data_IF_863153766456
#
_entry.id   IF_863153766456
#
_cell.length_a   1.000
_cell.length_b   1.000
_cell.length_c   1.000
_cell.angle_alpha   90.00
_cell.angle_beta   90.00
_cell.angle_gamma   90.00
#
_symmetry.space_group_name_H-M   'P 1'
#
loop_
_entity.id
_entity.type
_entity.pdbx_description
1 polymer ?
#
# COMPACT_ATOMS: atom_id res chain seq x y z
N UNK A 1 -14.16 -5.70 3.62
CA UNK A 1 -12.64 -6.69 2.52
C UNK A 1 -11.72 -5.95 3.30
N UNK A 2 -10.36 -6.50 3.72
CA UNK A 2 -8.92 -6.09 3.79
C UNK A 2 -8.22 -6.71 2.97
N UNK A 3 -7.34 -6.22 2.27
CA UNK A 3 -5.90 -6.86 2.22
C UNK A 3 -4.54 -6.18 2.59
N UNK A 4 -3.37 -6.36 2.97
CA UNK A 4 -2.00 -6.06 3.63
C UNK A 4 -1.69 -6.44 2.72
N UNK A 5 -0.26 -6.00 2.13
CA UNK A 5 0.71 -6.24 2.22
C UNK A 5 1.91 -5.74 2.97
N UNK A 6 2.94 -6.34 3.99
CA UNK A 6 3.67 -5.71 5.05
C UNK A 6 4.22 -6.60 6.31
N UNK A 7 4.95 -5.76 7.03
CA UNK A 7 4.89 -6.32 8.62
C UNK A 7 4.55 -4.88 9.51
N UNK A 8 4.26 -4.81 10.72
CA UNK A 8 4.10 -4.55 11.06
C UNK A 8 5.08 -4.36 12.37
N UNK A 9 6.46 -3.50 12.91
CA UNK A 9 7.13 -3.76 13.90
C UNK A 9 6.56 -3.38 15.36
N UNK A 10 5.17 -2.84 15.15
CA UNK A 10 4.46 -2.61 16.82
C UNK A 10 3.22 -3.11 16.84
N UNK A 11 3.25 -4.19 16.46
CA UNK A 11 1.91 -5.15 16.34
C UNK A 11 1.38 -5.65 17.76
N UNK A 12 2.33 -6.20 18.73
CA UNK A 12 1.67 -6.53 19.98
C UNK A 12 1.28 -4.93 20.56
N UNK A 13 1.90 -3.96 20.62
CA UNK A 13 1.52 -2.96 21.31
C UNK A 13 0.66 -2.45 20.92
N UNK A 14 0.56 -2.24 19.80
CA UNK A 14 -1.27 -2.59 18.76
C UNK A 14 -2.19 -3.18 19.45
N UNK A 15 -1.96 -4.72 19.63
CA UNK A 15 -3.02 -5.02 20.21
C UNK A 15 -3.68 -5.14 21.07
N UNK A 16 -2.67 -4.92 22.28
CA UNK A 16 -2.66 -4.50 23.53
C UNK A 16 -3.44 -3.17 24.13
N UNK A 17 -3.42 -1.88 23.33
CA UNK A 17 -4.18 -0.81 23.12
C UNK A 17 -5.30 -0.80 22.35
N UNK A 18 -5.58 -1.61 21.43
CA UNK A 18 -6.93 -2.05 21.06
C UNK A 18 -7.66 -2.85 21.87
N UNK A 19 -7.19 -3.54 22.47
CA UNK A 19 -8.10 -4.35 23.88
C UNK A 19 -8.45 -3.11 24.80
N UNK A 20 -7.43 -2.82 25.67
CA UNK A 20 -7.39 -1.81 26.67
C UNK A 20 -8.20 -0.48 26.69
N UNK A 21 -7.85 0.28 25.61
CA UNK A 21 -8.25 1.28 25.36
C UNK A 21 -9.52 1.41 24.20
N UNK A 22 -9.79 0.88 23.04
CA UNK A 22 -10.46 1.41 22.05
C UNK A 22 -11.50 -0.03 21.99
N UNK A 23 -11.65 -1.03 23.25
CA UNK A 23 -12.39 -2.06 23.79
C UNK A 23 -12.73 -3.05 22.32
N UNK A 24 -11.54 -3.12 21.55
CA UNK A 24 -11.65 -4.42 20.68
C UNK A 24 -10.82 -5.60 20.21
N UNK A 25 -11.42 -6.82 20.35
CA UNK A 25 -10.82 -7.92 20.69
C UNK A 25 -9.98 -8.77 19.17
N UNK A 26 -9.14 -9.12 19.50
CA UNK A 26 -8.32 -9.33 18.04
C UNK A 26 -8.77 -10.98 18.16
N UNK A 27 -8.43 -11.46 16.99
CA UNK A 27 -8.42 -13.02 17.14
C UNK A 27 -7.56 -13.78 16.81
N UNK A 28 -6.35 -13.17 16.18
CA UNK A 28 -5.61 -13.75 15.46
C UNK A 28 -3.88 -12.95 15.66
N UNK A 29 -3.18 -13.75 15.42
CA UNK A 29 -1.60 -13.36 15.66
C UNK A 29 -1.05 -12.32 14.46
N UNK A 30 -2.37 -12.38 13.24
CA UNK A 30 -1.61 -11.38 12.29
C UNK A 30 -1.45 -9.97 12.67
N UNK A 31 -0.55 -9.25 12.17
CA UNK A 31 -0.56 -8.11 12.19
C UNK A 31 -1.56 -7.30 11.36
N UNK A 32 -2.47 -8.12 10.22
CA UNK A 32 -3.42 -7.43 8.97
C UNK A 32 -4.58 -7.11 10.03
N UNK A 33 -5.03 -8.09 11.16
CA UNK A 33 -6.14 -8.03 11.35
C UNK A 33 -5.68 -6.69 12.91
N UNK A 34 -4.84 -6.46 13.07
CA UNK A 34 -4.30 -5.25 14.16
C UNK A 34 -4.73 -4.02 13.46
N UNK A 35 -4.38 -3.80 12.16
CA UNK A 35 -4.07 -2.59 11.08
C UNK A 35 -5.77 -2.68 11.09
N UNK A 36 -6.62 -3.41 10.47
CA UNK A 36 -7.73 -3.36 10.11
C UNK A 36 -8.57 -3.00 11.05
N UNK A 37 -8.32 -3.65 12.24
CA UNK A 37 -8.71 -2.73 13.23
C UNK A 37 -8.27 -1.48 13.43
N UNK A 38 -7.14 -0.79 13.86
CA UNK A 38 -7.19 0.53 14.20
C UNK A 38 -7.48 1.65 13.00
N UNK A 39 -7.73 1.11 11.34
CA UNK A 39 -8.67 1.54 10.42
C UNK A 39 -10.03 2.04 10.92
N UNK A 40 -10.43 0.52 11.26
CA UNK A 40 -11.90 0.80 11.50
C UNK A 40 -12.11 1.70 12.76
N UNK A 41 -11.01 1.44 13.98
CA UNK A 41 -11.65 2.55 14.94
C UNK A 41 -11.10 3.74 14.35
N UNK A 42 -10.23 4.83 13.70
CA UNK A 42 -9.83 5.70 12.99
C UNK A 42 -11.47 6.29 12.19
N UNK A 43 -11.80 5.28 11.64
CA UNK A 43 -12.98 5.88 10.66
C UNK A 43 -14.37 5.94 11.64
N UNK A 44 -14.83 4.37 12.69
CA UNK A 44 -15.74 4.69 13.81
C UNK A 44 -15.93 6.01 14.29
N UNK A 45 -15.32 7.03 14.86
CA UNK A 45 -14.36 7.90 15.40
C UNK A 45 -14.94 9.11 14.56
N UNK A 46 -14.79 8.91 13.29
CA UNK A 46 -15.32 10.40 12.41
C UNK A 46 -16.79 10.32 11.98
N UNK A 47 -17.12 8.94 11.60
CA UNK A 47 -18.91 8.94 11.14
C UNK A 47 -19.75 8.92 12.03
N UNK A 48 -19.74 9.21 13.06
CA UNK A 48 -20.86 9.13 14.10
C UNK A 48 -21.73 10.00 13.88
N UNK A 49 -23.01 9.94 13.70
CA UNK A 49 -24.09 10.52 13.26
C UNK A 49 -23.54 11.03 11.52
N UNK A 50 -22.78 10.73 10.91
CA UNK A 50 -22.69 11.19 9.75
C UNK A 50 -22.14 9.80 8.50
N UNK A 51 -21.90 9.98 7.49
CA UNK A 51 -21.78 8.99 6.54
C UNK A 51 -20.28 9.26 5.79
N UNK A 52 -19.37 8.19 5.69
CA UNK A 52 -18.08 8.25 5.92
C UNK A 52 -17.83 8.88 3.97
N UNK A 53 -17.18 9.60 3.94
CA UNK A 53 -16.55 10.56 2.69
C UNK A 53 -15.09 10.14 2.15
N UNK A 54 -14.70 10.73 1.31
CA UNK A 54 -13.09 10.43 0.61
C UNK A 54 -12.45 11.45 1.81
N UNK A 55 -12.72 12.81 2.34
CA UNK A 55 -11.66 13.61 3.22
C UNK A 55 -12.26 12.58 5.14
N UNK A 56 -13.09 12.37 5.19
CA UNK A 56 -12.74 11.43 6.64
C UNK A 56 -12.34 10.06 6.54
N UNK A 57 -11.92 9.30 5.00
CA UNK A 57 -11.26 8.17 4.79
C UNK A 57 -9.30 8.50 5.10
N UNK A 58 -9.57 10.06 4.18
CA UNK A 58 -7.96 10.00 4.64
C UNK A 58 -7.75 10.71 6.10
N UNK A 59 -8.77 11.70 6.58
CA UNK A 59 -8.42 11.71 8.04
C UNK A 59 -8.22 10.42 8.94
N UNK A 60 -9.01 9.24 8.42
CA UNK A 60 -8.69 8.04 9.22
C UNK A 60 -7.12 7.46 9.06
N UNK A 61 -6.90 7.55 7.78
CA UNK A 61 -5.33 7.09 7.36
C UNK A 61 -4.24 8.25 7.95
N UNK A 62 -4.91 9.32 8.18
CA UNK A 62 -3.46 10.38 9.25
C UNK A 62 -3.40 10.00 10.42
N UNK A 63 -4.55 9.44 10.77
CA UNK A 63 -4.70 8.54 12.31
C UNK A 63 -3.66 7.24 12.38
N UNK A 64 -3.96 5.83 10.97
CA UNK A 64 -3.56 5.02 10.97
C UNK A 64 -2.25 5.68 10.92
N UNK A 65 -1.24 5.77 10.22
CA UNK A 65 -0.06 6.49 10.06
C UNK A 65 0.54 7.17 11.49
N UNK A 66 -0.01 7.79 12.31
CA UNK A 66 0.36 8.08 13.75
C UNK A 66 0.70 6.87 14.57
N UNK A 67 -0.43 6.01 14.49
CA UNK A 67 -0.12 4.90 15.56
C UNK A 67 0.38 3.58 14.90
N UNK A 68 0.47 3.19 13.67
CA UNK A 68 0.72 2.01 13.18
C UNK A 68 2.56 3.22 12.74
N UNK A 69 3.60 1.30 12.73
CA UNK A 69 5.12 1.61 12.47
C UNK A 69 5.45 0.33 11.93
N UNK A 70 6.36 0.28 10.68
CA UNK A 70 6.53 -0.94 9.80
C UNK A 70 6.36 -0.38 8.34
N UNK A 71 6.84 -1.03 7.28
CA UNK A 71 6.12 -1.34 6.12
C UNK A 71 4.98 -1.91 5.79
N UNK A 72 3.98 -1.07 4.87
CA UNK A 72 2.89 -1.67 4.32
C UNK A 72 1.94 -0.99 3.49
N UNK A 73 1.47 -1.74 2.58
CA UNK A 73 0.66 -1.05 1.50
C UNK A 73 -0.75 -1.61 2.19
N UNK A 74 -1.96 -1.01 1.31
CA UNK A 74 -3.25 -1.58 2.10
C UNK A 74 -4.32 -1.16 1.09
N UNK A 75 -5.19 -2.18 1.49
CA UNK A 75 -6.60 -1.61 0.53
C UNK A 75 -7.61 -2.19 1.18
N UNK A 76 -8.30 -1.42 0.82
CA UNK A 76 -10.12 -1.83 1.89
C UNK A 76 -10.73 -1.63 0.98
N UNK A 77 -12.13 -2.50 0.38
CA UNK A 77 -12.84 -2.67 -0.01
C UNK A 77 -14.05 -2.24 1.43
N UNK A 78 -14.53 -0.92 1.32
CA UNK A 78 -15.53 -0.65 2.40
C UNK A 78 -17.30 -0.70 2.06
N UNK A 79 -17.86 -1.74 2.80
CA UNK A 79 -19.52 -1.95 1.55
C UNK A 79 -20.04 -0.85 1.67
N UNK A 80 -20.44 -0.89 0.46
CA UNK A 80 -21.23 0.52 0.04
C UNK A 80 -21.05 1.91 0.65
N UNK A 81 -19.50 2.03 0.50
CA UNK A 81 -18.76 3.22 0.15
C UNK A 81 -17.73 3.45 -0.74
N UNK A 82 -16.96 2.36 -1.19
CA UNK A 82 -16.02 2.37 -2.00
C UNK A 82 -14.45 1.77 -2.02
N UNK A 83 -13.58 1.96 -2.23
CA UNK A 83 -12.14 1.51 -2.14
C UNK A 83 -11.21 2.49 -1.15
N UNK A 84 -10.74 2.19 -0.72
CA UNK A 84 -9.79 2.72 0.05
C UNK A 84 -7.83 2.18 -0.18
N UNK A 85 -7.15 2.86 -0.75
CA UNK A 85 -6.50 2.27 -0.99
C UNK A 85 -4.87 3.40 0.11
N UNK A 86 -3.97 2.73 0.60
CA UNK A 86 -2.72 3.13 1.09
C UNK A 86 -1.80 2.70 1.13
N UNK A 87 -0.56 3.84 1.19
CA UNK A 87 0.77 2.86 1.10
C UNK A 87 1.59 3.57 2.97
N UNK A 88 2.23 3.25 3.35
CA UNK A 88 3.25 3.44 4.31
C UNK A 88 4.01 4.45 4.16
N UNK A 89 4.06 5.43 5.21
CA UNK A 89 5.06 7.07 5.01
C UNK A 89 6.52 6.79 4.37
N UNK A 90 6.88 5.86 4.54
CA UNK A 90 8.22 6.06 4.01
C UNK A 90 8.61 4.82 2.37
N UNK A 91 7.10 4.49 2.05
CA UNK A 91 6.79 3.81 0.60
C UNK A 91 7.77 2.02 0.70
N UNK A 92 7.48 1.50 2.00
CA UNK A 92 8.62 0.58 1.92
C UNK A 92 7.94 -0.74 1.19
N UNK A 93 7.13 -0.61 1.12
CA UNK A 93 5.87 -1.25 0.01
C UNK A 93 5.58 -0.96 -1.00
N UNK A 94 5.60 -2.09 -1.72
CA UNK A 94 5.15 -1.22 -3.53
C UNK A 94 3.38 -0.61 -3.19
N UNK A 95 2.87 -0.47 -3.82
CA UNK A 95 1.07 0.18 -4.49
C UNK A 95 1.80 1.04 -5.70
N UNK A 96 0.99 0.52 -6.40
CA UNK A 96 0.52 1.34 -7.69
C UNK A 96 -1.16 1.24 -8.10
N UNK A 97 -1.75 2.13 -9.06
CA UNK A 97 -2.68 1.97 -9.40
C UNK A 97 -2.89 2.36 -10.86
N UNK A 98 -3.83 1.61 -11.38
CA UNK A 98 -4.01 1.84 -13.02
C UNK A 98 -5.92 1.58 -13.19
N UNK A 99 -6.47 1.91 -14.77
CA UNK A 99 -7.92 2.13 -14.79
C UNK A 99 -7.40 1.70 -16.83
N UNK A 100 -8.74 1.18 -16.42
CA UNK A 100 -9.60 0.78 -18.08
C UNK A 100 -10.97 1.68 -18.00
N UNK A 101 -11.03 1.80 -19.16
CA UNK A 101 -12.28 2.25 -19.83
C UNK A 101 -13.43 1.54 -20.47
N UNK A 102 -14.08 0.71 -19.74
CA UNK A 102 -15.36 -0.23 -20.36
C UNK A 102 -15.63 -0.14 -21.72
N UNK A 103 -16.36 -0.72 -22.17
CA UNK A 103 -17.09 -0.80 -23.72
C UNK A 103 -18.89 0.54 -23.21
N UNK A 104 -18.82 0.59 -22.19
CA UNK A 104 -20.25 1.07 -22.01
C UNK A 104 -19.34 2.90 -21.32
N UNK A 105 -18.05 3.00 -21.92
CA UNK A 105 -17.69 4.42 -21.26
C UNK A 105 -17.36 5.02 -19.68
N UNK A 106 -17.48 3.39 -18.99
CA UNK A 106 -17.31 3.69 -17.54
C UNK A 106 -15.84 3.35 -17.13
N UNK A 107 -15.36 4.31 -16.34
CA UNK A 107 -14.07 4.00 -15.94
C UNK A 107 -14.05 3.03 -14.62
N UNK A 108 -12.89 1.80 -14.82
CA UNK A 108 -12.71 1.04 -13.61
C UNK A 108 -11.48 0.68 -13.53
N UNK A 109 -11.20 0.87 -11.79
CA UNK A 109 -9.71 1.01 -11.65
C UNK A 109 -9.41 -0.27 -10.75
N UNK A 110 -7.85 -0.39 -10.72
CA UNK A 110 -7.25 -1.53 -10.07
C UNK A 110 -6.57 -0.86 -8.88
N UNK A 111 -6.03 -1.70 -8.14
CA UNK A 111 -4.95 -1.37 -7.42
C UNK A 111 -4.19 -2.82 -7.01
N UNK A 112 -2.51 -2.81 -7.37
CA UNK A 112 -2.13 -3.92 -7.42
C UNK A 112 -0.59 -3.68 -6.20
N UNK A 113 0.17 -3.71 -5.86
CA UNK A 113 1.87 -4.24 -5.19
C UNK A 113 2.73 -4.19 -6.89
N UNK A 114 2.57 -4.28 -7.71
CA UNK A 114 2.80 -4.52 -8.68
C UNK A 114 2.45 -4.21 -10.37
N UNK A 115 2.88 -3.37 -10.88
CA UNK A 115 2.52 -2.64 -12.20
C UNK A 115 1.88 -3.96 -13.31
N UNK A 116 2.53 -5.23 -13.27
CA UNK A 116 2.61 -5.95 -14.04
C UNK A 116 1.05 -6.98 -13.64
N UNK A 117 0.30 -6.99 -12.87
CA UNK A 117 -0.60 -7.23 -12.31
C UNK A 117 -1.78 -6.09 -13.06
N UNK A 118 -2.19 -5.22 -13.17
CA UNK A 118 -2.71 -4.18 -13.75
C UNK A 118 -2.54 -4.60 -15.29
N UNK A 119 -1.58 -4.62 -15.99
CA UNK A 119 -1.28 -4.58 -17.39
C UNK A 119 -1.73 -6.37 -17.72
N UNK A 120 -1.57 -7.94 -16.77
CA UNK A 120 -1.84 -8.84 -16.98
C UNK A 120 -3.40 -8.72 -17.26
N UNK A 121 -4.39 -8.00 -16.62
CA UNK A 121 -5.69 -7.88 -16.39
C UNK A 121 -5.66 -6.69 -17.00
N UNK A 122 -5.39 -6.41 -18.32
CA UNK A 122 -6.14 -5.43 -19.32
C UNK A 122 -5.85 -3.92 -18.72
N UNK A 123 -5.51 -3.42 -17.03
CA UNK A 123 -5.44 -1.97 -16.81
C UNK A 123 -4.21 -1.44 -17.29
N UNK A 124 -4.71 -0.14 -17.56
CA UNK A 124 -3.17 0.84 -18.25
C UNK A 124 -2.93 1.08 -16.39
N UNK A 125 -1.52 1.32 -16.63
CA UNK A 125 -0.80 1.57 -15.25
C UNK A 125 -1.07 3.42 -15.63
N UNK A 126 -1.36 3.94 -14.11
CA UNK A 126 -1.53 5.37 -14.00
C UNK A 126 -0.61 5.61 -13.19
N UNK A 127 -0.04 5.29 -12.19
CA UNK A 127 1.05 5.80 -11.02
C UNK A 127 1.56 5.23 -10.01
N UNK A 128 2.02 5.26 -9.23
CA UNK A 128 2.73 4.49 -8.04
C UNK A 128 2.01 5.71 -6.70
N UNK A 129 1.32 4.71 -5.72
CA UNK A 129 0.76 5.29 -4.91
C UNK A 129 2.31 6.03 -4.32
N UNK A 130 2.28 7.09 -3.92
CA UNK A 130 3.34 7.38 -3.10
C UNK A 130 3.46 7.15 -1.50
N UNK A 131 4.46 7.42 -0.93
CA UNK A 131 4.94 7.51 0.41
C UNK A 131 3.72 8.08 1.34
N UNK A 132 3.00 7.22 2.12
CA UNK A 132 1.98 8.35 3.10
C UNK A 132 0.49 8.48 2.24
N UNK A 133 0.56 7.95 0.73
CA UNK A 133 -0.69 8.64 0.03
C UNK A 133 -1.38 7.65 0.31
N UNK A 134 -2.66 8.28 0.37
CA UNK A 134 -3.88 7.67 0.18
C UNK A 134 -4.66 7.78 -1.27
N UNK A 135 -5.43 6.52 -1.52
CA UNK A 135 -6.45 6.73 -2.71
C UNK A 135 -7.79 6.25 -2.36
N UNK A 136 -9.27 7.37 -2.50
CA UNK A 136 -10.32 6.92 -2.57
C UNK A 136 -11.03 6.85 -3.44
N UNK A 137 -11.69 5.77 -4.15
CA UNK A 137 -12.65 5.37 -5.29
C UNK A 137 -13.70 4.97 -5.20
N UNK A 138 -15.01 6.42 -5.56
CA UNK A 138 -16.09 5.64 -4.99
C UNK A 138 -16.55 4.81 -5.54
N UNK A 139 -17.91 4.55 -5.11
CA UNK A 139 -19.05 3.65 -6.10
C UNK A 139 -19.21 4.27 -7.34
N UNK A 140 -19.22 5.72 -7.47
CA UNK A 140 -19.40 6.48 -8.86
C UNK A 140 -18.14 5.88 -10.03
N UNK A 141 -17.09 5.73 -9.41
CA UNK A 141 -15.80 5.99 -9.87
C UNK A 141 -14.95 6.82 -10.03
N UNK A 142 -15.33 7.94 -9.14
CA UNK A 142 -14.53 8.80 -8.97
C UNK A 142 -13.50 8.13 -8.01
N UNK A 143 -12.52 8.84 -8.48
CA UNK A 143 -10.81 8.39 -7.90
C UNK A 143 -10.82 10.50 -7.14
N UNK A 144 -10.08 10.27 -5.68
CA UNK A 144 -9.35 10.93 -5.03
C UNK A 144 -8.49 10.88 -4.39
N UNK A 145 -7.85 11.19 -4.46
CA UNK A 145 -5.68 11.20 -3.74
C UNK A 145 -5.41 11.95 -2.84
N UNK A 146 -4.92 11.87 -2.15
CA UNK A 146 -4.18 12.87 -1.03
C UNK A 146 -3.35 12.50 -0.24
N UNK A 147 -2.29 13.48 0.27
CA UNK A 147 -0.53 12.72 1.35
C UNK A 147 -1.32 13.12 2.73
N UNK A 148 -1.61 12.07 3.16
CA UNK A 148 -1.71 11.35 4.41
C UNK A 148 -0.42 11.82 5.28
N UNK A 149 0.49 11.54 5.17
CA UNK A 149 2.15 11.42 5.94
C UNK A 149 2.30 12.76 6.38
N UNK A 150 2.82 13.42 7.31
CA UNK A 150 3.35 14.68 7.66
C UNK A 150 4.84 15.12 7.17
N UNK A 151 5.86 13.63 7.41
CA UNK A 151 7.09 13.46 6.56
C UNK A 151 7.24 12.26 5.54
N UNK A 152 6.94 11.97 4.52
CA UNK A 152 7.00 11.43 3.65
C UNK A 152 8.27 11.06 3.09
N UNK A 153 8.85 10.01 2.76
CA UNK A 153 10.13 9.73 2.69
C UNK A 153 10.02 8.40 1.82
N UNK A 154 10.45 8.15 0.58
CA UNK A 154 10.63 6.91 -0.48
C UNK A 154 12.36 6.28 0.42
N UNK A 155 11.77 5.30 0.86
CA UNK A 155 12.81 4.42 1.51
C UNK A 155 12.66 3.10 0.63
N UNK A 156 12.50 2.74 -0.42
CA UNK A 156 11.54 1.05 -0.84
C UNK A 156 12.32 0.04 -0.41
N UNK A 157 11.89 -1.25 0.09
CA UNK A 157 12.78 -2.12 0.53
C UNK A 157 13.54 -2.69 -0.70
N UNK A 158 14.33 -2.70 -0.53
CA UNK A 158 15.63 -3.50 -1.20
C UNK A 158 15.44 -4.94 -2.16
N UNK A 159 14.80 -5.58 -1.07
CA UNK A 159 14.06 -7.17 -1.31
C UNK A 159 13.33 -7.08 -2.18
N UNK A 160 12.42 -6.06 -3.05
CA UNK A 160 11.59 -5.85 -3.85
C UNK A 160 12.47 -6.34 -5.02
N UNK A 161 13.13 -5.48 -5.30
CA UNK A 161 14.05 -5.26 -6.45
C UNK A 161 14.97 -6.93 -6.73
N UNK A 162 15.70 -7.05 -5.25
CA UNK A 162 16.38 -8.17 -5.71
C UNK A 162 15.61 -9.76 -6.09
N UNK A 163 14.59 -9.83 -4.84
CA UNK A 163 13.84 -11.12 -5.09
C UNK A 163 12.20 -11.20 -5.11
N UNK A 164 11.48 -10.02 -4.52
CA UNK A 164 10.50 -10.31 -4.44
C UNK A 164 9.23 -9.68 -5.31
N UNK A 165 10.07 -8.81 -6.57
CA UNK A 165 9.19 -8.54 -7.43
C UNK A 165 9.23 -9.10 -9.03
N UNK A 166 8.24 -9.37 -9.31
CA UNK A 166 8.24 -9.61 -10.83
C UNK A 166 9.10 -9.41 -11.59
N UNK A 167 10.50 -10.16 -12.68
CA UNK A 167 11.09 -9.00 -13.21
C UNK A 167 10.84 -7.88 -14.40
N UNK A 168 9.36 -8.51 -15.04
CA UNK A 168 8.71 -7.44 -16.08
C UNK A 168 8.05 -6.62 -15.18
N UNK A 169 8.17 -6.18 -13.52
CA UNK A 169 7.29 -5.19 -12.82
C UNK A 169 8.50 -3.88 -13.08
N UNK A 170 7.97 -2.66 -13.19
CA UNK A 170 8.46 -1.60 -12.69
C UNK A 170 7.65 -0.77 -11.43
N UNK A 171 8.52 -0.86 -10.31
CA UNK A 171 7.86 -0.12 -8.71
C UNK A 171 8.92 1.06 -8.87
N UNK A 172 7.98 2.11 -8.45
CA UNK A 172 8.63 3.90 -8.51
C UNK A 172 9.91 4.23 -9.28
N UNK A 173 9.03 3.74 -10.33
CA UNK A 173 9.72 3.98 -11.80
C UNK A 173 10.77 3.02 -12.36
N UNK A 174 11.45 2.28 -11.48
CA UNK A 174 12.78 1.61 -11.23
C UNK A 174 11.87 0.06 -11.98
N UNK A 175 12.61 -0.12 -13.57
CA UNK A 175 12.68 -1.75 -13.64
C UNK A 175 13.72 -2.90 -13.11
N UNK A 176 12.41 -3.57 -12.08
CA UNK A 176 12.96 -4.38 -11.71
C UNK A 176 14.41 -5.18 -12.84
N UNK A 177 13.81 -5.78 -13.96
CA UNK A 177 14.88 -6.80 -14.45
C UNK A 177 16.05 -5.78 -14.72
N UNK A 178 15.86 -4.32 -15.11
CA UNK A 178 17.17 -3.87 -15.04
C UNK A 178 18.00 -3.38 -13.75
N UNK A 179 17.36 -3.17 -12.86
CA UNK A 179 18.08 -3.51 -11.52
C UNK A 179 18.76 -4.73 -11.38
N UNK A 180 18.38 -5.85 -11.64
CA UNK A 180 18.99 -7.09 -11.35
C UNK A 180 20.43 -6.97 -12.60
N UNK A 181 19.71 -6.46 -13.81
CA UNK A 181 21.17 -6.56 -14.61
C UNK A 181 22.26 -6.13 -14.22
N UNK A 182 21.90 -4.48 -13.74
CA UNK A 182 23.00 -3.86 -12.91
C UNK A 182 23.64 -4.44 -11.50
N UNK A 183 23.20 -5.79 -11.02
CA UNK A 183 23.60 -5.98 -9.75
C UNK A 183 24.51 -7.18 -10.57
N UNK A 184 24.00 -7.73 -11.35
CA UNK A 184 24.87 -9.32 -12.08
C UNK A 184 26.48 -8.41 -12.70
N UNK A 185 26.13 -7.28 -13.16
CA UNK A 185 27.45 -6.69 -13.28
C UNK A 185 28.40 -6.35 -12.41
N UNK A 186 27.91 -5.71 -11.27
CA UNK A 186 28.87 -5.37 -10.03
C UNK A 186 28.89 -6.56 -9.41
N UNK A 187 28.42 -7.73 -9.32
CA UNK A 187 29.24 -8.95 -9.09
C UNK A 187 29.77 -9.25 -9.93
N UNK A 188 30.03 -9.83 -11.31
CA UNK A 188 30.71 -10.03 -12.00
C UNK A 188 32.18 -9.11 -12.16
N UNK A 189 32.10 -8.07 -11.71
CA UNK A 189 33.46 -7.27 -11.23
C UNK A 189 34.05 -7.58 -9.73
N UNK A 190 33.35 -8.06 -9.22
CA UNK A 190 33.65 -8.54 -8.13
C UNK A 190 34.26 -9.94 -7.97
N UNK A 191 33.79 -10.91 -8.67
CA UNK A 191 34.22 -11.96 -9.31
C UNK A 191 35.64 -12.17 -9.68
N UNK A 192 35.39 -11.17 -10.93
CA UNK A 192 36.92 -11.59 -11.84
C UNK A 192 37.77 -10.67 -11.20
N UNK A 193 37.54 -9.84 -10.07
CA UNK A 193 38.77 -9.68 -9.21
C UNK A 193 39.44 -10.98 -8.34
N UNK A 194 38.18 -11.29 -7.47
CA UNK A 194 38.62 -12.16 -6.11
C UNK A 194 38.91 -13.89 -6.97
N UNK A 195 39.01 -13.81 -8.20
CA UNK A 195 39.73 -15.14 -9.05
C UNK A 195 40.57 -15.08 -10.25
N UNK A 196 41.11 -13.66 -10.13
CA UNK A 196 42.26 -13.05 -10.80
C UNK A 196 42.19 -13.75 -12.27
N UNK A 197 41.14 -13.34 -13.01
CA UNK A 197 40.70 -13.51 -14.35
C UNK A 197 40.94 -11.95 -15.09
#
# INVERSE_FOLDING_TARGET
>A
MFAHNGNLTNASRLKQELYELDHRHINTSSDSEALLNVLADEISHLVVGTTLTAEKAFQAVRGVHKRIRGGYSCVALIAGKGLLAFRDPNGIRPLCYGSYTNERGFTEYMVASESVALTGTGFNFEDDVKPGEAIWIDLNGNIERCQCAENPKLTPCAFELVYFARPDSVLDGISVYGARLRLGEYLADTVAHEIEL
#
